data_IF_410635430434
#
_entry.id   IF_410635430434
#
_cell.length_a   1.000
_cell.length_b   1.000
_cell.length_c   1.000
_cell.angle_alpha   90.00
_cell.angle_beta   90.00
_cell.angle_gamma   90.00
#
_symmetry.space_group_name_H-M   'P 1'
#
loop_
_entity.id
_entity.type
_entity.pdbx_description
1 polymer ?
#
# COMPACT_ATOMS: atom_id res chain seq x y z
N UNK A 1 0.32 -14.09 25.97
CA UNK A 1 -0.83 -13.96 24.83
C UNK A 1 -1.01 -12.44 24.45
N UNK A 2 -0.21 -11.63 24.74
CA UNK A 2 -0.43 -10.18 23.97
C UNK A 2 0.83 -9.83 22.94
N UNK A 3 1.62 -10.54 23.08
CA UNK A 3 2.82 -10.18 21.81
C UNK A 3 2.23 -10.51 20.56
N UNK A 4 1.87 -11.93 20.62
CA UNK A 4 1.13 -12.73 19.47
C UNK A 4 -0.12 -11.52 19.07
N UNK A 5 -0.59 -11.24 19.62
CA UNK A 5 -2.11 -10.51 18.97
C UNK A 5 -1.26 -9.21 18.89
N UNK A 6 -0.63 -8.68 19.09
CA UNK A 6 0.22 -7.33 18.47
C UNK A 6 1.07 -7.56 17.28
N UNK A 7 1.65 -8.80 16.81
CA UNK A 7 2.41 -9.04 15.64
C UNK A 7 1.27 -9.39 14.70
N UNK A 8 0.29 -10.37 14.73
CA UNK A 8 -0.94 -10.36 14.20
C UNK A 8 -1.60 -8.85 13.51
N UNK A 9 -1.46 -7.82 15.05
CA UNK A 9 -2.26 -6.71 13.66
C UNK A 9 -1.42 -5.87 13.36
N UNK A 10 0.13 -5.75 13.56
CA UNK A 10 1.19 -5.37 12.90
C UNK A 10 1.18 -5.78 11.22
N UNK A 11 1.24 -7.62 11.66
CA UNK A 11 1.10 -8.07 10.46
C UNK A 11 0.09 -7.92 9.11
N UNK A 12 -1.14 -7.96 9.61
CA UNK A 12 -2.42 -7.50 8.67
C UNK A 12 -2.39 -5.96 8.57
N UNK A 13 -2.11 -5.04 8.91
CA UNK A 13 -1.92 -3.29 8.64
C UNK A 13 -0.92 -3.72 7.63
N UNK A 14 0.56 -4.16 7.63
CA UNK A 14 1.78 -4.38 7.08
C UNK A 14 1.42 -5.01 5.68
N UNK A 15 0.50 -6.19 5.15
CA UNK A 15 0.04 -6.34 4.41
C UNK A 15 -1.12 -5.66 3.84
N UNK A 16 -1.73 -4.84 3.97
CA UNK A 16 -2.92 -3.72 3.98
C UNK A 16 -1.88 -2.98 3.02
N UNK A 17 -0.85 -2.07 3.97
CA UNK A 17 -0.25 -1.43 3.04
C UNK A 17 0.55 -1.67 1.84
N UNK A 18 1.18 -2.80 2.01
CA UNK A 18 2.03 -3.37 0.89
C UNK A 18 1.35 -3.33 -0.33
N UNK A 19 0.10 -4.12 -0.18
CA UNK A 19 -0.89 -4.37 -1.30
C UNK A 19 -1.53 -3.27 -2.15
N UNK A 20 -1.93 -1.92 -1.03
CA UNK A 20 -1.77 -0.37 -1.38
C UNK A 20 -0.84 -0.27 -2.62
N UNK A 21 0.53 -0.41 -1.93
CA UNK A 21 1.78 0.20 -2.40
C UNK A 21 2.23 -0.82 -4.02
N UNK A 22 1.64 -1.67 -4.16
CA UNK A 22 1.81 -3.20 -4.94
C UNK A 22 0.62 -2.29 -6.12
N UNK A 23 -0.75 -2.21 -5.51
CA UNK A 23 -1.59 -1.40 -6.56
C UNK A 23 -0.98 -0.31 -7.37
N UNK A 24 -0.53 0.88 -6.48
CA UNK A 24 0.26 2.08 -7.04
C UNK A 24 1.12 2.37 -7.85
N UNK A 25 1.97 0.81 -7.47
CA UNK A 25 3.26 0.71 -8.75
C UNK A 25 2.59 0.15 -10.02
N UNK A 26 1.57 -0.68 -10.30
CA UNK A 26 0.82 -1.31 -11.06
C UNK A 26 0.29 -0.64 -11.83
N UNK A 27 -0.79 0.33 -11.50
CA UNK A 27 -1.07 1.77 -12.12
C UNK A 27 0.07 2.42 -12.31
N UNK A 28 0.88 2.97 -11.86
CA UNK A 28 2.29 3.34 -12.48
C UNK A 28 3.29 2.84 -13.26
N UNK A 29 3.02 1.59 -13.59
CA UNK A 29 3.60 1.05 -14.80
C UNK A 29 3.01 1.00 -15.79
N UNK A 30 1.41 0.97 -15.85
CA UNK A 30 0.49 0.92 -17.14
C UNK A 30 0.93 2.62 -17.77
N UNK A 31 0.89 3.41 -16.53
CA UNK A 31 0.72 4.72 -17.13
C UNK A 31 1.56 5.16 -18.03
N UNK A 32 2.95 4.39 -18.39
CA UNK A 32 3.87 4.44 -18.90
C UNK A 32 4.74 5.96 -19.13
N UNK A 33 4.13 6.96 -18.62
CA UNK A 33 4.21 8.55 -19.35
C UNK A 33 5.45 9.44 -18.63
N UNK A 34 5.23 8.92 -17.25
CA UNK A 34 6.46 9.52 -16.60
C UNK A 34 7.21 8.79 -15.47
N UNK A 35 7.86 9.03 -14.93
CA UNK A 35 8.84 8.20 -13.85
C UNK A 35 7.91 7.56 -12.91
N UNK A 36 8.35 5.98 -12.89
CA UNK A 36 7.58 5.68 -11.59
C UNK A 36 7.44 6.16 -10.21
N UNK A 37 8.59 6.80 -9.81
CA UNK A 37 8.71 7.14 -8.41
C UNK A 37 8.05 8.63 -8.61
N UNK A 38 7.81 9.71 -9.67
CA UNK A 38 6.89 10.55 -9.65
C UNK A 38 5.26 10.31 -10.01
N UNK A 39 5.33 9.33 -10.03
CA UNK A 39 3.83 8.81 -10.48
C UNK A 39 3.43 7.78 -8.90
N UNK A 40 4.51 7.50 -8.46
CA UNK A 40 3.95 6.81 -7.00
C UNK A 40 3.86 7.57 -5.82
N UNK A 41 4.30 8.83 -5.93
CA UNK A 41 4.11 9.88 -5.04
C UNK A 41 2.84 10.58 -5.03
N UNK A 42 2.44 10.65 -6.60
CA UNK A 42 1.21 11.35 -7.15
C UNK A 42 0.21 10.55 -6.47
N UNK A 43 0.14 9.41 -6.17
CA UNK A 43 -0.76 8.15 -6.34
C UNK A 43 -0.71 7.28 -4.68
N UNK A 44 0.09 7.57 -4.06
CA UNK A 44 0.18 7.12 -2.56
C UNK A 44 0.22 8.32 -1.62
N UNK A 45 -1.17 8.81 -1.18
CA UNK A 45 -0.71 9.43 -0.15
C UNK A 45 0.15 9.39 1.30
N UNK A 46 0.22 10.56 1.52
CA UNK A 46 1.76 10.71 2.81
C UNK A 46 1.11 9.92 3.83
N UNK A 47 -0.02 10.05 3.94
CA UNK A 47 -0.17 9.18 5.86
C UNK A 47 -0.57 7.68 5.24
N UNK A 48 -0.62 6.92 4.14
CA UNK A 48 -0.24 5.79 3.66
C UNK A 48 1.43 5.23 3.92
N UNK A 49 2.22 6.37 3.68
CA UNK A 49 3.54 6.28 3.60
C UNK A 49 4.23 5.93 4.95
N UNK A 50 3.60 7.33 5.78
CA UNK A 50 3.60 7.05 7.44
C UNK A 50 3.89 5.66 7.83
N UNK A 51 2.24 5.29 7.67
CA UNK A 51 1.44 3.86 8.10
C UNK A 51 2.50 3.17 7.57
N UNK A 52 3.05 2.90 6.55
CA UNK A 52 3.97 1.94 6.23
C UNK A 52 5.42 1.60 7.17
N UNK A 53 5.88 3.17 7.42
CA UNK A 53 6.90 3.47 8.31
C UNK A 53 6.82 2.56 9.63
N UNK A 54 5.59 3.44 9.94
CA UNK A 54 5.06 2.69 11.46
C UNK A 54 4.70 1.28 11.92
N UNK A 55 3.97 0.76 10.54
CA UNK A 55 3.77 -0.36 10.35
C UNK A 55 5.18 -1.63 10.39
N UNK A 56 5.69 -1.48 9.89
CA UNK A 56 7.17 -1.78 9.43
C UNK A 56 8.16 -2.00 10.80
N UNK A 57 8.06 -0.54 11.76
CA UNK A 57 8.51 -0.92 13.01
C UNK A 57 7.83 -1.70 13.96
N UNK A 58 6.76 -1.38 14.02
CA UNK A 58 5.82 -2.59 14.96
C UNK A 58 6.06 -3.71 14.66
N UNK A 59 6.31 -4.03 13.12
CA UNK A 59 6.24 -5.90 12.74
C UNK A 59 7.47 -5.74 13.68
N UNK A 60 8.56 -5.47 13.03
CA UNK A 60 9.79 -6.07 13.59
C UNK A 60 9.93 -5.86 15.07
N UNK A 61 9.13 -5.12 15.47
CA UNK A 61 9.75 -4.81 17.10
C UNK A 61 8.40 -6.09 17.67
N UNK A 62 7.27 -6.49 17.04
CA UNK A 62 6.34 -7.56 17.50
C UNK A 62 7.56 -8.59 17.50
N UNK A 63 8.15 -8.77 16.47
CA UNK A 63 9.29 -10.23 16.34
C UNK A 63 10.27 -10.15 17.19
N UNK A 64 11.06 -9.09 17.92
CA UNK A 64 11.65 -9.02 18.92
C UNK A 64 10.68 -9.52 20.28
N UNK A 65 10.26 -8.95 20.11
CA UNK A 65 8.88 -9.22 21.60
C UNK A 65 8.63 -10.67 21.04
N UNK A 66 8.32 -11.53 20.45
CA UNK A 66 8.02 -12.92 19.99
C UNK A 66 9.59 -13.84 20.68
N UNK A 67 10.78 -13.08 20.16
CA UNK A 67 11.83 -13.61 20.29
C UNK A 67 12.20 -13.77 21.83
N UNK A 68 12.06 -12.75 22.74
CA UNK A 68 11.80 -12.39 23.99
C UNK A 68 11.14 -13.28 24.82
N UNK A 69 9.78 -14.08 24.40
CA UNK A 69 8.86 -14.96 24.96
C UNK A 69 9.32 -15.89 24.57
N UNK A 70 9.15 -16.78 23.69
CA UNK A 70 9.13 -17.53 22.69
C UNK A 70 10.17 -18.49 22.40
N UNK A 71 11.56 -17.79 22.27
CA UNK A 71 12.63 -17.70 21.91
C UNK A 71 12.69 -17.93 20.62
N UNK A 72 13.82 -17.46 19.95
CA UNK A 72 14.75 -17.47 18.03
C UNK A 72 14.01 -18.18 17.30
N UNK A 73 13.17 -19.43 17.09
CA UNK A 73 12.84 -19.82 16.55
C UNK A 73 11.34 -19.75 16.07
N UNK A 74 10.31 -19.16 16.67
CA UNK A 74 9.10 -18.82 16.55
C UNK A 74 9.23 -17.59 16.29
N UNK A 75 10.25 -16.77 16.45
CA UNK A 75 10.45 -15.48 15.66
C UNK A 75 10.52 -15.39 14.44
N UNK A 76 11.61 -16.30 13.83
CA UNK A 76 12.23 -16.64 12.44
C UNK A 76 11.28 -17.24 11.26
N UNK A 77 10.34 -18.25 12.38
CA UNK A 77 8.95 -18.57 11.77
C UNK A 77 7.93 -17.71 11.48
N UNK A 78 8.07 -16.94 12.21
CA UNK A 78 6.54 -15.24 11.73
C UNK A 78 7.61 -14.52 11.18
N UNK A 79 8.82 -14.30 11.12
CA UNK A 79 9.33 -13.56 9.69
C UNK A 79 8.99 -14.16 8.34
N UNK A 80 8.94 -15.75 7.90
CA UNK A 80 9.04 -16.57 7.29
C UNK A 80 7.89 -16.28 6.66
N UNK A 81 6.87 -16.30 7.62
CA UNK A 81 5.43 -16.69 7.52
C UNK A 81 4.82 -15.83 6.83
N UNK A 82 5.66 -14.33 7.46
CA UNK A 82 4.71 -13.43 6.83
C UNK A 82 5.00 -12.79 5.69
N UNK A 83 6.67 -13.10 4.93
CA UNK A 83 7.05 -12.88 3.78
C UNK A 83 6.60 -13.46 2.59
N UNK A 84 6.07 -15.26 3.06
CA UNK A 84 4.96 -15.70 2.35
C UNK A 84 3.89 -15.46 1.80
N UNK A 85 3.09 -15.09 2.97
CA UNK A 85 2.02 -14.00 3.24
C UNK A 85 1.78 -12.87 1.99
N UNK A 86 3.16 -12.16 1.91
CA UNK A 86 3.26 -11.15 0.97
C UNK A 86 3.26 -11.39 -0.38
N UNK A 87 3.99 -12.69 -0.45
CA UNK A 87 4.18 -12.78 -1.94
C UNK A 87 3.05 -13.42 -2.61
N UNK A 88 2.15 -14.36 -1.77
CA UNK A 88 1.19 -15.39 -2.29
C UNK A 88 0.06 -14.34 -2.51
N UNK A 89 -0.44 -13.14 -1.83
CA UNK A 89 -1.82 -12.20 -1.53
C UNK A 89 -1.35 -11.90 -3.03
N UNK A 90 -2.61 -12.23 -3.88
CA UNK A 90 -2.66 -11.29 -5.39
C UNK A 90 -3.14 -9.79 -5.15
N UNK A 91 -2.41 -8.72 -5.94
CA UNK A 91 -2.27 -7.66 -6.20
C UNK A 91 -2.27 -7.14 -7.80
N UNK A 92 -3.29 -6.74 -7.73
CA UNK A 92 -4.10 -5.72 -7.49
C UNK A 92 -5.05 -5.98 -7.50
N UNK A 93 -5.70 -5.24 -6.40
CA UNK A 93 -7.33 -5.63 -5.77
C UNK A 93 -8.20 -4.28 -6.21
N UNK A 94 -10.04 -4.59 -6.82
CA UNK A 94 -10.72 -3.17 -6.99
C UNK A 94 -11.05 -2.24 -6.15
N UNK A 95 -10.60 -2.71 -4.76
CA UNK A 95 -11.03 -2.13 -3.48
C UNK A 95 -9.51 -0.84 -3.40
N UNK A 96 -8.51 -1.58 -3.97
CA UNK A 96 -7.10 -0.20 -3.69
C UNK A 96 -7.29 0.95 -4.66
N UNK A 97 -8.14 0.48 -5.87
CA UNK A 97 -7.87 1.36 -6.77
C UNK A 97 -9.00 2.41 -6.91
N UNK A 98 -10.32 1.93 -5.93
CA UNK A 98 -11.17 2.78 -5.41
C UNK A 98 -10.77 3.86 -4.71
N UNK A 99 -10.03 3.36 -3.73
CA UNK A 99 -9.01 3.94 -2.38
C UNK A 99 -7.98 5.42 -3.38
N UNK A 100 -7.32 4.91 -4.79
CA UNK A 100 -6.38 5.81 -5.38
C UNK A 100 -7.72 6.92 -5.84
N UNK A 101 -8.49 6.11 -6.50
CA UNK A 101 -9.01 7.31 -6.93
C UNK A 101 -10.44 8.44 -6.23
N UNK A 102 -10.27 8.07 -5.57
CA UNK A 102 -10.84 8.85 -3.91
C UNK A 102 -9.81 9.71 -3.49
N UNK A 103 -8.60 9.26 -3.65
CA UNK A 103 -7.53 10.40 -3.11
C UNK A 103 -7.61 11.07 -4.21
N UNK A 104 -7.16 10.95 -5.61
CA UNK A 104 -6.84 11.58 -6.74
C UNK A 104 -8.26 12.87 -6.64
N UNK A 105 -9.39 12.34 -6.42
CA UNK A 105 -10.47 13.29 -6.51
C UNK A 105 -10.25 14.14 -5.50
N UNK A 106 -10.21 14.59 -4.23
CA UNK A 106 -9.72 15.02 -2.95
C UNK A 106 -8.81 15.92 -3.19
N UNK A 107 -7.31 15.51 -3.92
CA UNK A 107 -6.60 16.39 -4.41
C UNK A 107 -7.00 17.16 -5.14
N UNK A 108 -7.52 16.59 -6.63
CA UNK A 108 -8.15 17.87 -7.42
C UNK A 108 -9.09 18.95 -7.09
N UNK A 109 -9.85 18.35 -5.63
CA UNK A 109 -10.98 19.38 -4.78
C UNK A 109 -9.55 20.41 -4.45
N UNK A 110 -9.13 20.34 -3.10
CA UNK A 110 -7.93 20.89 -2.81
C UNK A 110 -6.96 21.77 -3.38
N UNK A 111 -6.51 21.11 -4.17
CA UNK A 111 -5.46 22.18 -4.61
C UNK A 111 -6.13 23.15 -5.79
N UNK A 112 -5.67 24.56 -5.19
CA UNK A 112 -5.95 25.90 -5.77
C UNK A 112 -5.08 26.30 -7.37
N UNK A 113 -3.95 25.30 -6.88
CA UNK A 113 -2.87 25.37 -8.32
C UNK A 113 -3.18 24.86 -9.67
N UNK A 114 -3.70 25.79 -10.74
CA UNK A 114 -4.56 25.11 -11.58
C UNK A 114 -3.23 23.68 -12.75
N UNK A 115 -2.24 24.30 -13.00
CA UNK A 115 -1.42 23.28 -13.02
C UNK A 115 -1.24 22.11 -12.84
N UNK A 116 -1.04 21.93 -11.15
CA UNK A 116 -1.53 20.85 -10.11
C UNK A 116 -2.65 19.96 -10.11
N UNK A 117 -3.93 20.78 -10.68
CA UNK A 117 -4.54 20.52 -10.41
C UNK A 117 -5.25 19.35 -11.90
N UNK A 118 -4.74 20.24 -13.36
CA UNK A 118 -5.20 19.64 -14.46
C UNK A 118 -4.00 18.48 -14.23
N UNK A 119 -2.94 18.14 -13.54
CA UNK A 119 -2.19 16.60 -13.69
C UNK A 119 -3.34 15.57 -12.89
N UNK A 120 -3.76 16.06 -11.36
CA UNK A 120 -4.39 15.06 -10.97
C UNK A 120 -5.57 14.60 -11.33
N UNK A 121 -6.40 15.80 -12.22
CA UNK A 121 -7.42 15.61 -13.85
C UNK A 121 -6.81 14.32 -14.56
N UNK A 122 -5.49 14.35 -15.21
CA UNK A 122 -5.22 13.75 -16.04
C UNK A 122 -4.71 12.31 -15.39
N UNK A 123 -4.17 12.03 -14.26
CA UNK A 123 -4.68 10.90 -13.88
C UNK A 123 -5.37 9.98 -13.14
N UNK A 124 -6.74 11.17 -12.74
CA UNK A 124 -7.74 10.43 -12.41
C UNK A 124 -8.51 9.33 -13.73
N UNK A 125 -8.62 10.75 -14.69
CA UNK A 125 -8.97 9.86 -16.11
C UNK A 125 -8.61 8.64 -16.08
N UNK A 126 -7.16 8.29 -16.31
CA UNK A 126 -6.55 7.24 -16.84
C UNK A 126 -6.68 5.63 -15.86
N UNK A 127 -6.72 6.64 -14.31
CA UNK A 127 -6.60 5.41 -13.32
C UNK A 127 -8.18 4.78 -13.87
N UNK A 128 -9.21 5.77 -13.39
CA UNK A 128 -10.66 5.19 -14.21
C UNK A 128 -10.94 4.25 -15.08
N UNK A 129 -10.22 4.75 -16.23
CA UNK A 129 -10.19 3.74 -17.46
C UNK A 129 -9.60 2.52 -17.56
N UNK A 130 -8.16 2.16 -16.28
CA UNK A 130 -7.67 1.46 -16.13
C UNK A 130 -8.56 0.42 -15.06
N UNK A 131 -9.32 0.87 -14.20
CA UNK A 131 -10.30 0.65 -13.10
C UNK A 131 -11.39 -0.23 -13.84
N UNK A 132 -11.52 0.42 -15.01
CA UNK A 132 -13.02 -0.30 -15.84
C UNK A 132 -12.49 -1.44 -16.89
N UNK A 133 -11.15 -1.39 -16.99
CA UNK A 133 -10.64 -2.19 -17.82
C UNK A 133 -10.26 -3.71 -16.99
N UNK A 134 -9.70 -3.47 -15.76
CA UNK A 134 -9.60 -4.66 -14.94
C UNK A 134 -11.12 -5.17 -14.27
N UNK A 135 -12.18 -4.46 -14.31
CA UNK A 135 -13.54 -5.13 -14.08
C UNK A 135 -14.37 -5.74 -15.19
N UNK A 136 -13.72 -6.22 -16.23
CA UNK A 136 -14.22 -6.86 -16.82
C UNK A 136 -13.41 -8.76 -17.15
N UNK A 137 -12.66 -8.75 -15.75
CA UNK A 137 -11.80 -10.18 -15.97
C UNK A 137 -12.35 -10.81 -14.58
#
# INVERSE_FOLDING_TARGET
>A
MSSLIVYFVFLIIHILVFMYQRTTLTIARILENLPISEVQIILTPTWVGILGWVTTIGFYGSLVLIWLQLGILWAVLGFIVSHLLGAVIPIPSAYFYGLVIKHLQSEVKRNKNLEKREVYKAFLSSVEKIKNTYKVG
#
